data_IF_912369939853
#
_entry.id   IF_912369939853
#
_cell.length_a   1.000
_cell.length_b   1.000
_cell.length_c   1.000
_cell.angle_alpha   90.00
_cell.angle_beta   90.00
_cell.angle_gamma   90.00
#
_symmetry.space_group_name_H-M   'P 1'
#
loop_
_entity.id
_entity.type
_entity.pdbx_description
1 polymer ?
#
# COMPACT_ATOMS: atom_id res chain seq x y z
N UNK A 1 8.54 -0.64 -12.23
CA UNK A 1 8.01 -0.87 -11.26
C UNK A 1 7.19 0.37 -10.78
N UNK A 2 5.98 0.79 -10.51
CA UNK A 2 5.14 1.37 -10.47
C UNK A 2 5.23 1.85 -8.79
N UNK A 3 5.29 2.95 -8.51
CA UNK A 3 5.18 3.06 -6.85
C UNK A 3 3.56 3.39 -6.41
N UNK A 4 3.56 2.92 -5.18
CA UNK A 4 2.57 3.08 -4.64
C UNK A 4 1.80 4.66 -4.10
N UNK A 5 0.73 5.33 -4.76
CA UNK A 5 0.16 6.76 -4.93
C UNK A 5 -0.07 6.28 -3.20
N UNK A 6 0.02 7.35 -2.20
CA UNK A 6 -0.67 7.56 -0.96
C UNK A 6 -0.82 9.26 -0.62
N UNK A 7 -1.80 9.28 0.12
CA UNK A 7 -1.54 10.57 0.99
C UNK A 7 -1.83 10.60 2.33
N UNK A 8 -1.40 11.52 3.40
CA UNK A 8 -1.31 11.62 4.45
C UNK A 8 -2.53 12.25 5.03
N UNK A 9 -3.16 11.61 5.68
CA UNK A 9 -4.29 12.34 6.16
C UNK A 9 -4.35 13.27 7.89
N UNK A 10 -4.72 14.04 8.28
CA UNK A 10 -5.12 14.77 9.26
C UNK A 10 -4.30 13.95 10.51
N UNK A 11 -4.69 13.02 10.43
CA UNK A 11 -4.30 11.86 12.09
C UNK A 11 -2.64 11.03 11.79
N UNK A 12 -1.93 11.42 10.37
CA UNK A 12 -0.56 10.76 10.31
C UNK A 12 -0.68 9.43 9.95
N UNK A 13 -2.01 8.90 9.09
CA UNK A 13 -2.08 7.69 8.80
C UNK A 13 -2.08 8.15 6.91
N UNK A 14 -1.19 6.86 6.22
CA UNK A 14 -1.19 7.13 4.97
C UNK A 14 -2.50 6.39 4.45
N UNK A 15 -3.60 6.57 3.54
CA UNK A 15 -4.26 6.19 2.40
C UNK A 15 -3.35 6.29 1.21
N UNK A 16 -3.51 4.96 0.77
CA UNK A 16 -2.85 4.36 -0.16
C UNK A 16 -4.43 4.60 -1.40
N UNK A 17 -3.67 5.13 -2.65
CA UNK A 17 -4.97 5.21 -3.83
C UNK A 17 -4.92 3.74 -4.29
N UNK A 18 -5.98 3.12 -4.40
CA UNK A 18 -7.09 1.90 -4.87
C UNK A 18 -6.17 1.67 -6.16
N UNK A 19 -6.27 2.45 -7.06
CA UNK A 19 -5.96 2.47 -8.71
C UNK A 19 -4.45 2.14 -8.64
N UNK A 20 -3.64 2.62 -7.69
CA UNK A 20 -2.15 2.34 -7.40
C UNK A 20 -1.92 0.93 -7.56
N UNK A 21 -2.43 -0.10 -6.91
CA UNK A 21 -2.16 -1.08 -6.23
C UNK A 21 -2.03 -2.23 -7.92
N UNK A 22 -0.95 -3.02 -7.74
CA UNK A 22 -0.81 -4.15 -8.73
C UNK A 22 -1.64 -5.43 -8.52
N UNK A 23 -2.47 -5.36 -9.65
CA UNK A 23 -3.03 -6.49 -9.71
C UNK A 23 -2.69 -8.09 -9.41
N UNK A 24 -1.45 -8.41 -10.02
CA UNK A 24 -0.34 -9.21 -9.78
C UNK A 24 0.71 -9.13 -8.20
N UNK A 25 0.32 -10.33 -7.13
CA UNK A 25 0.75 -10.49 -6.10
C UNK A 25 2.35 -9.88 -5.74
N UNK A 26 3.01 -10.62 -6.55
CA UNK A 26 5.06 -10.26 -6.81
C UNK A 26 4.86 -9.15 -7.00
N UNK A 27 4.38 -8.47 -8.04
CA UNK A 27 4.55 -6.90 -7.79
C UNK A 27 3.96 -6.04 -6.73
N UNK A 28 2.66 -6.54 -6.23
CA UNK A 28 2.05 -5.68 -5.09
C UNK A 28 3.43 -5.79 -3.88
N UNK A 29 3.64 -6.91 -3.69
CA UNK A 29 5.17 -7.31 -2.67
C UNK A 29 5.58 -6.32 -2.87
N UNK A 30 6.31 -5.94 -3.99
CA UNK A 30 7.77 -5.25 -4.00
C UNK A 30 7.10 -3.38 -3.78
N UNK A 31 5.61 -3.24 -4.25
CA UNK A 31 5.38 -2.42 -4.49
C UNK A 31 5.13 -1.43 -2.89
N UNK A 32 4.71 -2.13 -2.09
CA UNK A 32 3.92 -2.25 -0.68
C UNK A 32 5.39 -2.27 0.46
N UNK A 33 6.65 -3.11 0.06
CA UNK A 33 7.60 -3.43 0.85
C UNK A 33 8.80 -1.87 0.35
N UNK A 34 8.58 -1.16 -0.53
CA UNK A 34 8.54 -0.06 -0.92
C UNK A 34 8.16 1.19 -0.42
N UNK A 35 6.81 1.33 -0.26
CA UNK A 35 6.45 2.43 0.31
C UNK A 35 6.45 1.97 1.74
N UNK A 36 6.35 1.04 2.64
CA UNK A 36 6.64 1.13 4.00
C UNK A 36 7.44 1.67 4.34
N UNK A 37 8.84 1.99 3.23
CA UNK A 37 10.18 1.86 3.87
C UNK A 37 9.87 3.78 3.69
N UNK A 38 8.96 4.29 2.57
CA UNK A 38 9.17 5.59 2.76
C UNK A 38 8.07 6.15 3.68
N UNK A 39 7.10 5.27 4.50
CA UNK A 39 5.87 6.04 5.05
C UNK A 39 6.93 5.67 6.20
N UNK A 40 7.84 5.00 6.92
CA UNK A 40 8.71 5.00 7.87
C UNK A 40 9.55 5.97 8.11
N UNK A 41 9.69 6.60 7.22
CA UNK A 41 10.89 7.69 6.74
C UNK A 41 9.54 8.79 7.10
N UNK A 42 8.61 9.04 6.72
CA UNK A 42 7.36 10.50 6.64
C UNK A 42 7.12 9.81 7.84
N UNK A 43 7.31 9.43 9.10
CA UNK A 43 6.79 9.08 10.20
C UNK A 43 5.44 9.33 10.05
N UNK A 44 4.70 8.15 9.03
CA UNK A 44 3.23 7.67 9.28
C UNK A 44 3.40 6.62 10.33
N UNK A 45 2.09 6.97 11.15
CA UNK A 45 1.59 5.59 11.72
C UNK A 45 0.75 4.34 11.40
N UNK A 46 0.02 5.10 10.33
CA UNK A 46 -0.56 3.32 9.86
C UNK A 46 -1.66 3.63 8.36
N UNK A 47 -1.49 2.73 7.74
CA UNK A 47 -1.28 2.88 6.32
C UNK A 47 -2.49 1.89 5.86
N UNK A 48 -3.94 2.57 5.22
CA UNK A 48 -5.24 2.06 4.76
C UNK A 48 -4.66 1.54 3.18
N UNK A 49 -5.57 0.13 3.36
CA UNK A 49 -5.43 -0.22 1.86
C UNK A 49 -7.07 -0.55 1.54
N UNK A 50 -7.09 0.10 0.17
CA UNK A 50 -8.51 -0.17 0.26
C UNK A 50 -8.32 -0.69 -1.39
N UNK A 51 -8.68 -2.15 -0.97
CA UNK A 51 -8.17 -3.34 -1.90
C UNK A 51 -9.75 -3.60 -2.78
N UNK A 52 -9.50 -2.86 -4.29
CA UNK A 52 -10.83 -3.57 -4.80
C UNK A 52 -11.20 -5.33 -5.10
N UNK A 53 -12.51 -5.40 -5.60
CA UNK A 53 -12.69 -6.78 -5.08
C UNK A 53 -11.97 -7.62 -6.34
N UNK A 54 -12.02 -7.05 -7.04
CA UNK A 54 -11.31 -7.83 -8.46
C UNK A 54 -9.92 -8.38 -8.40
N UNK A 55 -8.73 -7.57 -7.53
CA UNK A 55 -7.57 -7.92 -7.06
C UNK A 55 -7.69 -8.58 -5.41
N UNK A 56 -8.50 -9.08 -5.07
CA UNK A 56 -8.92 -10.11 -3.73
C UNK A 56 -7.21 -10.49 -3.40
N UNK A 57 -6.63 -11.12 -4.25
CA UNK A 57 -5.89 -12.18 -4.31
C UNK A 57 -4.29 -11.49 -3.70
N UNK A 58 -4.27 -10.04 -3.83
CA UNK A 58 -3.32 -9.52 -3.21
C UNK A 58 -2.96 -9.04 -1.73
N UNK A 59 -4.44 -9.75 -1.03
CA UNK A 59 -4.83 -9.04 0.47
C UNK A 59 -4.24 -10.40 0.91
N UNK A 60 -3.91 -11.56 1.36
CA UNK A 60 -2.67 -12.42 1.64
C UNK A 60 -1.54 -11.80 1.91
N UNK A 61 -0.92 -11.23 0.66
CA UNK A 61 0.85 -10.53 0.81
C UNK A 61 0.69 -9.16 1.40
N UNK A 62 -0.71 -8.32 1.88
CA UNK A 62 -0.81 -7.23 2.71
C UNK A 62 -0.50 -7.85 4.05
N UNK A 63 -1.51 -8.73 4.25
CA UNK A 63 -1.50 -9.48 5.54
C UNK A 63 -0.04 -9.84 6.57
N UNK A 64 0.99 -10.22 5.50
CA UNK A 64 2.05 -10.69 6.15
C UNK A 64 3.32 -9.32 6.33
N UNK A 65 3.14 -7.95 6.12
CA UNK A 65 3.62 -6.60 6.96
C UNK A 65 2.70 -6.50 7.74
#
# INVERSE_FOLDING_TARGET
>A
MGELDWTMNPFGGAVIEPKSLSADPDMFSNQIDAAIVKMKETEVKVAWLNIPHQIVTIVPVAAKR
#
